data_IF_940263109511
#
_entry.id   IF_940263109511
#
_cell.length_a   1.000
_cell.length_b   1.000
_cell.length_c   1.000
_cell.angle_alpha   90.00
_cell.angle_beta   90.00
_cell.angle_gamma   90.00
#
_symmetry.space_group_name_H-M   'P 1'
#
loop_
_entity.id
_entity.type
_entity.pdbx_description
1 polymer ?
#
# COMPACT_ATOMS: atom_id res chain seq x y z
N UNK A 1 -12.13 -25.16 -0.63
CA UNK A 1 -11.06 -26.42 -1.91
C UNK A 1 -9.76 -25.43 -2.56
N UNK A 2 -10.76 -23.81 -3.31
CA UNK A 2 -9.56 -23.56 -3.88
C UNK A 2 -8.14 -22.99 -3.16
N UNK A 3 -8.51 -22.15 -1.60
CA UNK A 3 -7.91 -21.79 -0.82
C UNK A 3 -6.68 -22.68 -0.37
N UNK A 4 -6.92 -23.78 0.01
CA UNK A 4 -6.12 -24.96 0.22
C UNK A 4 -5.55 -25.60 -0.64
N UNK A 5 -6.24 -25.96 -1.67
CA UNK A 5 -5.48 -25.94 -3.12
C UNK A 5 -4.28 -25.01 -3.75
N UNK A 6 -4.75 -23.94 -3.48
CA UNK A 6 -3.42 -22.78 -4.00
C UNK A 6 -2.06 -22.97 -2.66
N UNK A 7 -2.63 -23.30 -1.24
CA UNK A 7 -1.86 -23.28 -0.38
C UNK A 7 -1.31 -24.62 -0.30
N UNK A 8 -1.37 -25.77 -0.96
CA UNK A 8 -0.90 -26.76 -1.02
C UNK A 8 0.20 -26.57 -2.25
N UNK A 9 -0.35 -25.97 -3.24
CA UNK A 9 0.56 -25.86 -4.45
C UNK A 9 1.95 -24.71 -3.86
N UNK A 10 1.39 -24.14 -3.63
CA UNK A 10 2.54 -23.05 -3.00
C UNK A 10 3.17 -23.59 -2.12
N UNK A 11 3.12 -24.32 -1.16
CA UNK A 11 4.15 -24.97 -0.09
C UNK A 11 4.72 -26.16 -0.54
N UNK A 12 4.69 -26.79 -1.71
CA UNK A 12 5.23 -27.65 -2.25
C UNK A 12 6.38 -27.46 -3.40
N UNK A 13 5.84 -26.02 -4.32
CA UNK A 13 7.00 -25.47 -4.99
C UNK A 13 8.22 -23.97 -3.94
N UNK A 14 7.96 -24.49 -2.87
CA UNK A 14 8.69 -23.31 -2.02
C UNK A 14 10.19 -22.84 -2.19
N UNK A 15 10.50 -24.43 -2.46
CA UNK A 15 11.79 -24.61 -2.66
C UNK A 15 12.92 -24.55 -3.85
N UNK A 16 11.52 -24.34 -5.00
CA UNK A 16 11.83 -24.31 -6.66
C UNK A 16 12.66 -22.99 -6.61
N UNK A 17 13.36 -22.80 -7.55
CA UNK A 17 13.53 -21.40 -8.74
C UNK A 17 12.32 -20.99 -9.12
N UNK A 18 12.41 -19.50 -9.38
CA UNK A 18 11.20 -18.57 -9.71
C UNK A 18 10.84 -18.60 -11.13
N UNK A 19 11.36 -19.40 -11.83
CA UNK A 19 10.89 -19.44 -12.96
C UNK A 19 10.07 -20.45 -13.55
N UNK A 20 10.94 -21.80 -12.10
CA UNK A 20 9.28 -22.97 -12.51
C UNK A 20 8.38 -22.36 -11.49
N UNK A 21 8.89 -21.58 -10.62
CA UNK A 21 7.88 -21.40 -9.78
C UNK A 21 6.41 -20.97 -10.34
N UNK A 22 6.79 -20.02 -11.27
CA UNK A 22 6.24 -19.16 -12.04
C UNK A 22 5.11 -19.74 -13.10
N UNK A 23 6.20 -20.97 -14.12
CA UNK A 23 5.84 -22.10 -14.23
C UNK A 23 4.31 -23.02 -13.89
N UNK A 24 4.70 -23.52 -13.16
CA UNK A 24 3.59 -24.15 -12.02
C UNK A 24 2.50 -23.45 -11.41
N UNK A 25 2.75 -22.09 -11.75
CA UNK A 25 1.25 -21.17 -11.14
C UNK A 25 0.71 -20.95 -12.66
N UNK A 26 2.08 -20.68 -13.66
CA UNK A 26 0.85 -20.54 -15.01
C UNK A 26 -0.47 -21.64 -14.92
N UNK A 27 0.10 -23.19 -15.08
CA UNK A 27 -0.55 -24.16 -14.93
C UNK A 27 -1.58 -24.49 -14.14
N UNK A 28 -1.42 -23.76 -12.99
CA UNK A 28 -2.26 -23.84 -12.17
C UNK A 28 -3.30 -23.17 -12.10
N UNK A 29 -3.15 -21.81 -12.34
CA UNK A 29 -4.03 -20.53 -13.20
C UNK A 29 -5.33 -21.16 -14.03
N UNK A 30 -4.27 -22.33 -14.96
CA UNK A 30 -5.31 -22.54 -16.25
C UNK A 30 -6.11 -23.76 -15.52
N UNK A 31 -5.55 -24.43 -14.93
CA UNK A 31 -6.48 -25.89 -14.05
C UNK A 31 -8.06 -25.01 -12.88
N UNK A 32 -6.96 -23.96 -12.32
CA UNK A 32 -8.45 -23.53 -11.47
C UNK A 32 -9.38 -23.17 -12.31
N UNK A 33 -8.81 -22.06 -13.62
CA UNK A 33 -10.33 -21.44 -14.27
C UNK A 33 -10.95 -22.85 -15.57
N UNK A 34 -10.32 -23.62 -15.50
CA UNK A 34 -11.31 -24.85 -15.95
C UNK A 34 -12.32 -25.52 -14.94
N UNK A 35 -11.59 -25.27 -13.84
CA UNK A 35 -12.70 -25.93 -12.68
C UNK A 35 -13.64 -24.88 -12.37
N UNK A 36 -14.75 -24.78 -12.92
CA UNK A 36 -15.84 -23.72 -13.11
C UNK A 36 -16.77 -24.28 -11.21
N UNK A 37 -15.97 -24.06 -10.63
CA UNK A 37 -16.68 -24.65 -9.62
C UNK A 37 -17.09 -22.75 -9.10
N UNK A 38 -17.87 -22.77 -9.08
CA UNK A 38 -18.86 -22.28 -8.21
C UNK A 38 -18.91 -21.87 -6.80
N UNK A 39 -18.44 -21.28 -6.45
CA UNK A 39 -18.53 -21.18 -4.95
C UNK A 39 -19.98 -21.30 -4.75
N UNK A 40 -20.25 -22.05 -3.71
CA UNK A 40 -21.62 -21.96 -3.68
C UNK A 40 -22.46 -20.42 -2.82
N UNK A 41 -22.55 -19.86 -3.40
CA UNK A 41 -22.60 -18.40 -3.13
C UNK A 41 -23.43 -18.65 -1.17
N UNK A 42 -22.81 -18.11 -0.72
CA UNK A 42 -22.59 -18.17 0.79
C UNK A 42 -23.76 -17.61 1.13
N UNK A 43 -25.22 -17.84 1.68
CA UNK A 43 -26.52 -16.72 1.87
C UNK A 43 -25.44 -15.33 2.86
N UNK A 44 -24.24 -15.72 3.42
CA UNK A 44 -23.57 -14.54 4.24
C UNK A 44 -23.13 -14.09 3.03
N UNK A 45 -22.21 -14.31 1.87
CA UNK A 45 -21.86 -13.37 1.07
C UNK A 45 -22.75 -12.90 0.17
N UNK A 46 -24.00 -13.14 -0.18
CA UNK A 46 -25.07 -12.49 -0.68
C UNK A 46 -25.70 -11.55 -0.05
N UNK A 47 -25.92 -11.28 1.23
CA UNK A 47 -25.67 -10.35 2.45
C UNK A 47 -25.19 -9.29 2.28
N UNK A 48 -24.12 -9.43 2.36
CA UNK A 48 -22.78 -8.68 2.30
C UNK A 48 -22.68 -8.07 0.91
N UNK A 49 -23.14 -9.15 -0.30
CA UNK A 49 -22.97 -8.21 -1.14
C UNK A 49 -23.68 -7.08 -1.70
N UNK A 50 -25.52 -7.54 -1.30
CA UNK A 50 -26.64 -6.71 -1.28
C UNK A 50 -26.33 -5.41 -0.20
N UNK A 51 -25.90 -5.76 1.00
CA UNK A 51 -25.60 -4.59 1.73
C UNK A 51 -24.40 -3.28 1.35
N UNK A 52 -23.16 -4.00 0.42
CA UNK A 52 -22.76 -3.82 -0.33
C UNK A 52 -23.12 -2.32 -1.23
N UNK A 53 -24.29 -3.09 -2.23
CA UNK A 53 -25.02 -2.28 -3.31
C UNK A 53 -25.50 -1.40 -2.50
N UNK A 54 -26.48 -1.48 -1.55
CA UNK A 54 -27.04 -0.69 -0.75
C UNK A 54 -26.35 0.50 0.18
N UNK A 55 -25.27 0.17 0.50
CA UNK A 55 -24.36 1.16 0.85
C UNK A 55 -23.89 2.33 -0.21
N UNK A 56 -23.86 1.42 -1.30
CA UNK A 56 -23.29 2.37 -2.41
C UNK A 56 -24.24 2.99 -2.95
N UNK A 57 -25.68 2.74 -3.10
CA UNK A 57 -26.51 3.69 -3.59
C UNK A 57 -26.79 4.51 -2.49
N UNK A 58 -26.96 4.50 -1.12
CA UNK A 58 -26.74 5.74 0.12
C UNK A 58 -25.54 6.45 -0.46
N UNK A 59 -24.57 6.25 -0.56
CA UNK A 59 -23.09 7.06 -0.45
C UNK A 59 -23.59 7.97 -1.99
N UNK A 60 -24.18 7.70 -2.90
CA UNK A 60 -24.21 8.13 -4.54
C UNK A 60 -25.35 9.20 -4.60
N UNK A 61 -26.67 8.83 -3.37
CA UNK A 61 -27.25 9.90 -2.89
C UNK A 61 -27.06 11.12 -1.52
N UNK A 62 -25.70 10.59 -1.02
CA UNK A 62 -25.23 11.90 0.08
C UNK A 62 -23.78 11.93 -0.15
N UNK A 63 -23.64 12.99 -1.28
CA UNK A 63 -21.89 12.84 -1.72
C UNK A 63 -21.41 13.52 -0.52
N UNK A 64 -22.23 14.16 0.17
CA UNK A 64 -21.36 15.25 1.37
C UNK A 64 -21.16 14.28 2.18
N UNK A 65 -21.36 12.78 2.37
CA UNK A 65 -20.24 11.70 3.67
C UNK A 65 -19.09 11.36 2.78
N UNK A 66 -18.05 11.34 3.81
CA UNK A 66 -17.01 10.32 3.52
C UNK A 66 -16.89 9.33 4.61
N UNK A 67 -16.67 8.38 4.11
CA UNK A 67 -16.22 6.94 4.71
C UNK A 67 -14.63 6.83 4.64
N UNK A 68 -14.18 6.84 5.63
CA UNK A 68 -12.66 6.45 6.10
C UNK A 68 -12.50 5.46 7.28
N UNK A 69 -11.16 5.00 7.50
CA UNK A 69 -10.50 4.29 8.65
C UNK A 69 -10.26 5.43 9.40
N UNK A 70 -10.36 5.11 10.34
CA UNK A 70 -9.94 5.42 12.18
C UNK A 70 -8.49 4.98 11.99
N UNK A 71 -7.70 5.96 12.37
CA UNK A 71 -6.18 5.67 12.92
C UNK A 71 -6.08 4.82 13.79
N UNK A 72 -6.69 4.46 14.52
CA UNK A 72 -6.60 3.42 15.59
C UNK A 72 -8.60 2.35 15.77
N UNK A 73 -7.75 1.02 16.15
CA UNK A 73 -9.31 0.30 16.89
C UNK A 73 -9.73 -0.30 15.06
N UNK A 74 -9.00 -0.45 14.12
CA UNK A 74 -9.81 -1.47 13.07
C UNK A 74 -10.79 -0.84 12.75
N UNK A 75 -11.65 0.26 13.20
CA UNK A 75 -12.99 1.26 13.07
C UNK A 75 -12.87 1.76 11.78
N UNK A 76 -14.54 1.88 11.17
CA UNK A 76 -14.74 2.48 9.77
C UNK A 76 -15.53 3.45 10.04
N UNK A 77 -15.10 5.01 10.14
CA UNK A 77 -15.70 6.57 10.32
C UNK A 77 -16.84 6.94 9.08
N UNK A 78 -17.47 7.56 9.46
CA UNK A 78 -18.49 8.17 8.74
C UNK A 78 -18.53 9.71 9.01
N UNK A 79 -17.86 10.51 8.30
CA UNK A 79 -18.32 11.90 8.67
C UNK A 79 -18.91 12.39 7.83
N UNK A 80 -18.92 14.18 7.74
CA UNK A 80 -19.02 15.07 6.92
C UNK A 80 -17.91 15.53 5.63
N UNK A 81 -18.01 15.29 4.68
CA UNK A 81 -16.91 16.03 3.77
C UNK A 81 -16.15 17.33 4.00
N UNK A 82 -17.40 18.15 4.28
CA UNK A 82 -16.89 19.35 4.36
C UNK A 82 -16.41 19.33 5.55
N UNK A 83 -16.46 19.05 6.51
CA UNK A 83 -15.85 19.41 7.77
C UNK A 83 -14.61 17.97 7.87
N UNK A 84 -14.39 17.62 7.11
CA UNK A 84 -12.74 16.89 6.84
C UNK A 84 -12.06 17.61 6.09
N UNK A 85 -12.59 18.21 5.01
CA UNK A 85 -11.94 19.22 4.05
C UNK A 85 -11.38 20.20 4.97
N UNK A 86 -12.28 21.00 6.04
CA UNK A 86 -12.00 22.33 6.84
C UNK A 86 -10.83 21.66 7.78
N UNK A 87 -10.88 20.49 8.73
CA UNK A 87 -10.03 19.82 9.27
C UNK A 87 -8.39 19.76 8.74
N UNK A 88 -8.22 19.15 7.14
CA UNK A 88 -7.24 18.68 6.41
C UNK A 88 -6.53 20.06 6.02
N UNK A 89 -7.68 21.41 5.77
CA UNK A 89 -7.09 22.38 5.79
C UNK A 89 -6.54 23.00 6.46
N UNK A 90 -7.19 23.47 7.77
CA UNK A 90 -6.17 23.81 9.04
C UNK A 90 -5.07 23.28 9.17
N UNK A 91 -5.33 21.88 9.33
CA UNK A 91 -3.64 21.45 9.75
C UNK A 91 -2.55 21.83 8.27
N UNK A 92 -2.96 21.78 7.50
CA UNK A 92 -2.17 22.12 5.69
C UNK A 92 -1.63 23.71 5.99
N UNK A 93 -2.87 24.37 6.96
CA UNK A 93 -2.48 26.03 6.99
C UNK A 93 -1.21 26.29 7.96
N UNK A 94 -0.62 25.37 8.53
CA UNK A 94 0.60 25.60 9.19
C UNK A 94 1.63 25.93 8.45
N UNK A 95 2.34 27.07 8.71
CA UNK A 95 3.64 27.95 7.67
C UNK A 95 4.54 27.82 8.14
N UNK A 96 4.77 27.10 9.63
CA UNK A 96 5.88 27.05 10.01
C UNK A 96 6.27 25.27 9.40
N UNK A 97 5.34 24.67 9.52
CA UNK A 97 5.77 22.89 8.92
C UNK A 97 5.55 22.91 7.86
N UNK A 98 4.27 23.86 6.79
CA UNK A 98 4.15 23.31 5.20
C UNK A 98 4.40 24.54 4.56
N UNK A 99 4.57 24.75 3.31
CA UNK A 99 5.14 25.38 2.42
C UNK A 99 3.96 25.16 1.22
N UNK A 100 3.62 26.18 0.67
CA UNK A 100 2.82 26.48 -0.93
C UNK A 100 3.44 26.58 -1.79
N UNK A 101 3.55 25.31 -2.99
CA UNK A 101 4.27 24.79 -3.77
C UNK A 101 3.04 25.87 -5.21
N UNK A 102 3.93 26.86 -5.73
CA UNK A 102 3.32 26.95 -7.04
C UNK A 102 3.15 26.35 -7.93
N UNK A 103 3.78 25.13 -8.64
CA UNK A 103 4.02 24.47 -9.56
C UNK A 103 3.78 23.09 -9.32
N UNK A 104 3.05 22.16 -9.60
CA UNK A 104 3.37 20.74 -9.70
C UNK A 104 4.99 20.43 -9.93
N UNK A 105 5.36 19.66 -9.16
CA UNK A 105 6.89 19.23 -8.52
C UNK A 105 7.24 18.00 -9.43
N UNK A 106 6.25 16.88 -9.68
CA UNK A 106 6.43 16.03 -10.30
C UNK A 106 7.49 15.11 -11.42
N UNK A 107 6.91 16.55 -12.27
CA UNK A 107 7.90 16.41 -13.66
C UNK A 107 9.79 17.12 -13.15
N UNK A 108 9.66 18.24 -12.69
CA UNK A 108 11.27 18.03 -11.67
C UNK A 108 11.77 16.58 -11.25
N UNK A 109 10.93 16.34 -10.09
CA UNK A 109 10.75 15.12 -9.51
C UNK A 109 11.83 13.90 -10.23
N UNK A 110 10.87 13.55 -11.12
CA UNK A 110 11.07 13.05 -12.43
C UNK A 110 12.43 12.75 -13.07
N UNK A 111 12.65 14.00 -13.42
CA UNK A 111 14.09 14.49 -14.04
C UNK A 111 15.31 13.80 -13.32
N UNK A 112 15.17 15.13 -12.20
CA UNK A 112 16.78 14.59 -11.29
C UNK A 112 16.91 12.91 -10.56
N UNK A 113 15.39 12.87 -10.57
CA UNK A 113 15.51 10.79 -10.23
C UNK A 113 16.20 10.26 -10.87
N UNK A 114 15.92 10.68 -12.55
CA UNK A 114 16.17 9.94 -13.82
C UNK A 114 18.11 10.16 -14.11
N UNK A 115 18.03 11.63 -13.73
CA UNK A 115 19.61 12.19 -14.02
C UNK A 115 20.17 11.34 -12.78
N UNK A 116 20.18 11.15 -11.49
CA UNK A 116 20.75 10.55 -10.62
C UNK A 116 20.76 8.88 -10.87
N UNK A 117 19.79 8.52 -11.23
CA UNK A 117 19.93 6.99 -11.67
C UNK A 117 20.89 7.29 -13.10
N UNK A 118 21.05 7.80 -13.72
CA UNK A 118 21.90 7.43 -14.61
C UNK A 118 23.43 7.65 -14.43
N UNK A 119 24.05 8.46 -13.86
CA UNK A 119 25.10 8.45 -12.87
C UNK A 119 25.65 7.79 -11.97
N UNK A 120 24.44 7.21 -11.28
CA UNK A 120 25.00 5.71 -10.78
C UNK A 120 24.86 4.81 -11.35
N UNK A 121 24.22 4.59 -12.53
CA UNK A 121 24.72 3.55 -13.25
C UNK A 121 26.22 3.69 -14.30
N UNK A 122 26.53 5.00 -14.32
CA UNK A 122 27.96 5.38 -15.02
C UNK A 122 28.71 5.08 -13.90
N UNK A 123 28.62 5.35 -12.58
CA UNK A 123 29.72 5.36 -11.80
C UNK A 123 30.17 3.76 -11.43
N UNK A 124 28.85 2.75 -11.99
CA UNK A 124 28.78 1.57 -11.43
C UNK A 124 28.14 1.03 -10.67
N UNK A 125 27.26 2.07 -9.60
CA UNK A 125 26.59 1.16 -7.85
C UNK A 125 25.62 0.63 -8.53
N UNK A 126 25.36 0.67 -10.03
CA UNK A 126 24.03 0.00 -10.21
C UNK A 126 24.01 -0.08 -11.53
N UNK A 127 23.94 -2.46 -12.03
CA UNK A 127 24.17 -2.49 -13.44
C UNK A 127 22.56 -1.91 -13.94
N UNK A 128 22.86 -2.28 -15.36
CA UNK A 128 21.78 -2.22 -16.15
C UNK A 128 20.25 -2.19 -15.97
N UNK A 129 19.72 -3.94 -15.14
CA UNK A 129 19.12 -4.42 -14.86
C UNK A 129 18.42 -3.46 -13.48
N UNK A 130 19.23 -2.92 -12.74
CA UNK A 130 19.14 -2.32 -11.79
C UNK A 130 18.38 -1.23 -12.19
N UNK A 131 19.07 0.07 -12.93
CA UNK A 131 18.19 0.85 -13.94
C UNK A 131 17.20 1.03 -13.86
N UNK A 132 16.91 0.00 -14.67
CA UNK A 132 15.33 -0.42 -15.32
C UNK A 132 14.58 -0.85 -14.15
N UNK A 133 14.77 -1.62 -13.15
CA UNK A 133 14.12 -1.52 -12.02
C UNK A 133 13.63 -0.24 -11.62
N UNK A 134 14.42 0.88 -11.51
CA UNK A 134 14.30 1.95 -10.56
C UNK A 134 13.95 2.98 -11.81
N UNK A 135 13.72 2.46 -12.51
CA UNK A 135 13.46 3.82 -13.56
C UNK A 135 11.69 4.10 -13.56
N UNK A 136 11.84 5.77 -13.59
CA UNK A 136 10.11 6.14 -13.23
C UNK A 136 9.75 7.06 -14.76
N UNK A 137 8.81 6.05 -15.82
CA UNK A 137 8.35 6.74 -16.64
C UNK A 137 7.62 7.75 -16.32
N UNK A 138 6.76 7.65 -15.75
CA UNK A 138 5.50 9.05 -14.93
C UNK A 138 4.76 8.64 -13.54
N UNK A 139 5.35 9.14 -12.84
CA UNK A 139 5.52 9.17 -11.21
C UNK A 139 4.02 10.37 -11.24
N UNK A 140 3.61 9.72 -9.64
CA UNK A 140 1.95 10.45 -9.66
C UNK A 140 2.50 11.16 -8.22
N UNK A 141 1.98 12.44 -8.17
CA UNK A 141 1.92 13.42 -7.26
C UNK A 141 1.60 12.80 -5.85
N UNK A 142 2.32 12.56 -4.91
CA UNK A 142 2.03 12.08 -3.18
C UNK A 142 0.70 12.93 -2.75
N UNK A 143 -0.32 11.67 -2.32
CA UNK A 143 -1.59 12.44 -1.82
C UNK A 143 -1.65 12.53 -0.32
N UNK A 144 -1.90 13.00 0.17
CA UNK A 144 -2.32 13.41 1.88
C UNK A 144 -3.70 12.96 1.63
N UNK A 145 -3.99 12.25 2.94
CA UNK A 145 -5.23 12.29 3.44
C UNK A 145 -4.99 11.97 5.39
N UNK A 146 -6.63 12.17 6.02
CA UNK A 146 -6.30 12.50 7.06
C UNK A 146 -7.35 11.17 7.82
N UNK A 147 -7.10 10.13 8.80
CA UNK A 147 -7.12 9.66 9.57
C UNK A 147 -7.69 10.26 11.13
N UNK A 148 -9.08 9.84 11.07
CA UNK A 148 -9.87 10.20 12.04
C UNK A 148 -9.21 9.44 13.32
N UNK A 149 -8.52 9.97 14.58
CA UNK A 149 -8.09 9.99 15.56
C UNK A 149 -9.24 9.52 16.97
N UNK A 150 -10.13 8.90 16.61
CA UNK A 150 -11.31 8.90 17.55
C UNK A 150 -11.00 8.29 18.81
N UNK A 151 -10.15 7.86 19.08
CA UNK A 151 -9.37 7.82 20.44
C UNK A 151 -9.27 9.32 21.60
N UNK A 152 -8.98 10.08 20.96
CA UNK A 152 -8.59 11.83 21.22
C UNK A 152 -9.98 12.77 21.22
N UNK A 153 -9.68 13.36 22.23
CA UNK A 153 -10.86 14.48 22.36
C UNK A 153 -11.25 15.20 21.42
N UNK A 154 -11.79 15.91 20.92
CA UNK A 154 -12.34 16.72 19.18
C UNK A 154 -12.07 15.89 18.09
N UNK A 155 -11.88 14.64 18.20
CA UNK A 155 -11.63 13.52 17.00
C UNK A 155 -10.32 14.70 15.82
N UNK A 156 -9.23 14.52 15.98
CA UNK A 156 -7.82 15.14 15.21
C UNK A 156 -7.49 14.42 14.07
N UNK A 157 -7.30 14.58 13.08
CA UNK A 157 -6.77 13.97 12.20
C UNK A 157 -5.44 13.51 11.44
N UNK A 158 -5.03 12.63 12.21
CA UNK A 158 -3.87 11.97 11.30
C UNK A 158 -3.33 12.14 9.80
N UNK A 159 -2.45 13.19 9.62
CA UNK A 159 -2.31 13.34 7.98
C UNK A 159 -1.38 12.46 7.91
N UNK A 160 -1.50 11.28 6.84
CA UNK A 160 -0.66 10.42 5.89
C UNK A 160 -0.58 11.27 4.68
N UNK A 161 0.46 10.49 4.06
CA UNK A 161 0.86 11.19 2.76
C UNK A 161 1.35 9.92 2.05
N UNK A 162 0.76 9.59 0.66
CA UNK A 162 0.96 8.51 0.42
C UNK A 162 1.83 8.45 -1.24
N UNK A 163 2.97 7.93 -0.69
CA UNK A 163 3.87 8.24 -1.67
C UNK A 163 3.92 7.10 -2.76
N UNK A 164 2.92 6.24 -2.62
CA UNK A 164 3.07 5.19 -3.36
C UNK A 164 2.37 5.62 -5.03
N UNK A 165 3.74 4.87 -6.16
CA UNK A 165 3.90 5.19 -7.31
C UNK A 165 4.37 6.99 -7.35
N UNK A 166 4.91 7.46 -6.64
CA UNK A 166 5.57 8.51 -6.61
C UNK A 166 6.93 8.94 -7.15
N UNK A 167 7.73 9.75 -7.79
CA UNK A 167 8.67 9.34 -8.66
C UNK A 167 9.86 8.55 -7.87
N UNK A 168 9.94 8.95 -6.81
CA UNK A 168 10.65 8.47 -5.45
C UNK A 168 10.77 7.26 -4.84
N UNK A 169 9.79 6.64 -5.09
CA UNK A 169 9.12 5.37 -4.91
C UNK A 169 10.01 4.15 -4.84
N UNK A 170 10.45 3.64 -6.15
CA UNK A 170 11.08 2.39 -6.40
C UNK A 170 12.54 3.07 -5.37
N UNK A 171 13.12 4.21 -5.78
CA UNK A 171 14.08 4.31 -5.32
C UNK A 171 14.51 4.60 -3.94
N UNK A 172 13.12 5.02 -2.57
CA UNK A 172 12.95 4.74 -1.46
C UNK A 172 13.16 3.02 -0.94
N UNK A 173 12.29 2.42 -1.79
CA UNK A 173 12.28 0.94 -1.41
C UNK A 173 13.56 0.04 -1.55
N UNK A 174 14.29 0.64 -3.08
CA UNK A 174 15.53 0.27 -3.07
C UNK A 174 17.04 0.26 -1.96
N UNK A 175 16.55 1.83 -1.37
CA UNK A 175 17.62 2.09 -0.42
C UNK A 175 17.34 1.79 0.75
N UNK A 176 16.05 1.35 1.38
CA UNK A 176 15.46 0.45 2.30
C UNK A 176 15.78 -0.99 2.12
N UNK A 177 15.87 -1.88 1.36
CA UNK A 177 16.32 -2.99 1.25
C UNK A 177 17.97 -2.92 1.47
N UNK A 178 18.66 -1.92 0.96
CA UNK A 178 20.03 -1.94 1.25
C UNK A 178 20.39 -1.63 2.88
N UNK A 179 19.73 -0.83 3.38
CA UNK A 179 19.90 -0.43 4.83
C UNK A 179 19.55 -1.38 5.72
N UNK A 180 18.75 -2.36 5.24
CA UNK A 180 18.01 -3.29 5.84
C UNK A 180 19.04 -4.41 5.48
N UNK A 181 19.96 -4.65 4.55
CA UNK A 181 20.59 -5.68 4.16
C UNK A 181 21.96 -5.77 5.21
N UNK A 182 22.36 -4.44 4.87
CA UNK A 182 23.95 -3.91 6.14
C UNK A 182 23.49 -3.82 7.48
N UNK A 183 22.29 -3.33 8.42
CA UNK A 183 22.55 -3.05 9.81
C UNK A 183 21.94 -4.86 10.41
N UNK A 184 21.59 -5.94 9.25
CA UNK A 184 21.27 -7.09 10.00
C UNK A 184 19.77 -7.08 10.98
N UNK A 185 18.98 -5.56 10.89
CA UNK A 185 18.06 -5.24 11.98
C UNK A 185 16.97 -6.51 12.34
N UNK A 186 16.87 -7.66 11.65
CA UNK A 186 16.08 -8.42 11.72
C UNK A 186 16.55 -9.54 12.99
N UNK A 187 18.13 -9.60 12.73
CA UNK A 187 18.77 -10.48 13.95
C UNK A 187 19.36 -9.67 15.67
N UNK A 188 19.69 -8.41 15.32
CA UNK A 188 20.37 -8.12 16.56
C UNK A 188 19.12 -7.15 17.23
N UNK A 189 17.83 -6.75 16.39
CA UNK A 189 16.89 -5.83 17.55
C UNK A 189 15.53 -6.95 17.31
N UNK A 190 15.33 -7.81 18.13
CA UNK A 190 14.41 -8.25 18.97
C UNK A 190 13.04 -8.18 17.84
N UNK A 191 12.79 -8.69 16.59
CA UNK A 191 11.90 -8.49 16.01
C UNK A 191 11.05 -9.21 16.26
N UNK A 192 9.77 -8.86 17.38
CA UNK A 192 8.66 -9.26 16.73
C UNK A 192 7.76 -9.01 15.25
N UNK A 193 7.36 -9.97 14.71
CA UNK A 193 6.82 -10.05 13.61
C UNK A 193 5.27 -10.03 14.16
N UNK A 194 4.38 -10.26 14.84
CA UNK A 194 3.40 -10.52 15.36
C UNK A 194 3.34 -10.86 16.75
N UNK A 195 1.86 -10.35 17.15
CA UNK A 195 1.52 -10.99 18.70
C UNK A 195 1.09 -12.28 19.35
N UNK A 196 1.44 -13.50 17.78
CA UNK A 196 1.83 -14.51 18.31
C UNK A 196 3.37 -14.58 18.43
N UNK A 197 4.21 -14.49 17.80
CA UNK A 197 5.81 -14.51 18.29
C UNK A 197 5.69 -13.74 19.78
N UNK A 198 5.23 -12.54 19.89
CA UNK A 198 5.39 -12.19 20.83
C UNK A 198 5.11 -12.78 22.16
N UNK A 199 3.91 -13.82 22.15
CA UNK A 199 3.46 -14.70 22.78
C UNK A 199 4.47 -15.67 23.74
N UNK A 200 5.39 -16.06 22.47
CA UNK A 200 5.95 -17.17 22.34
C UNK A 200 7.33 -17.04 22.45
N UNK A 201 7.77 -15.49 22.76
CA UNK A 201 9.19 -15.16 23.72
C UNK A 201 9.47 -14.47 25.00
N UNK A 202 7.81 -14.74 25.51
CA UNK A 202 7.56 -14.57 27.04
C UNK A 202 7.31 -15.67 27.81
#
# INVERSE_FOLDING_TARGET
MTVEFIKHIENNIEKLDEKTKNLIRKDTITVLNSINYKFPNNKFDNIIKQGIRELKMFLNNNQGLLVTKADKGNSTVILSYEEYVIKMTDILSDNDTYRVIKKDPTNKMTTLTRSLLMGWKSKGFINQEGYNKLYVSDGILPRSYGLPKIHKPNIPLRIIVSCINSPLHKLAIFLKDIINKSLNLKEKFGHIKNSLELVKKN
#
